data_IF_528787689069
#
_entry.id   IF_528787689069
#
_cell.length_a   1.000
_cell.length_b   1.000
_cell.length_c   1.000
_cell.angle_alpha   90.00
_cell.angle_beta   90.00
_cell.angle_gamma   90.00
#
_symmetry.space_group_name_H-M   'P 1'
#
loop_
_entity.id
_entity.type
_entity.pdbx_description
1 polymer ?
#
# COMPACT_ATOMS: atom_id res chain seq x y z
N UNK A 1 -12.53 -34.47 -39.37
CA UNK A 1 -11.24 -33.94 -39.22
C UNK A 1 -10.68 -32.91 -40.12
N UNK A 2 -11.07 -33.82 -41.68
CA UNK A 2 -10.74 -32.33 -43.11
C UNK A 2 -11.64 -30.87 -42.58
N UNK A 3 -12.55 -31.16 -42.83
CA UNK A 3 -13.34 -29.97 -41.80
C UNK A 3 -12.86 -29.13 -40.71
N UNK A 4 -11.92 -29.55 -39.90
CA UNK A 4 -11.50 -28.48 -39.10
C UNK A 4 -10.49 -27.78 -39.44
N UNK A 5 -9.37 -28.62 -39.76
CA UNK A 5 -7.95 -27.91 -40.81
C UNK A 5 -8.77 -26.85 -41.77
N UNK A 6 -9.36 -27.13 -42.67
CA UNK A 6 -10.20 -26.26 -43.29
C UNK A 6 -10.66 -25.18 -42.91
N UNK A 7 -11.62 -25.29 -41.72
CA UNK A 7 -12.22 -24.49 -40.47
C UNK A 7 -11.11 -23.11 -40.25
N UNK A 8 -9.66 -24.04 -40.10
CA UNK A 8 -8.99 -22.92 -39.16
C UNK A 8 -7.78 -22.15 -40.16
N UNK A 9 -7.67 -22.72 -41.67
CA UNK A 9 -6.90 -22.42 -42.41
C UNK A 9 -7.19 -21.22 -42.49
N UNK A 10 -8.57 -20.33 -42.91
CA UNK A 10 -8.49 -19.01 -43.34
C UNK A 10 -8.15 -18.12 -41.79
N UNK A 11 -8.03 -17.97 -40.78
CA UNK A 11 -7.69 -17.44 -40.03
C UNK A 11 -6.14 -17.80 -39.66
N UNK A 12 -5.72 -18.90 -40.03
CA UNK A 12 -4.05 -18.98 -39.59
C UNK A 12 -3.18 -18.23 -41.05
N UNK A 13 -4.05 -18.23 -42.13
CA UNK A 13 -3.52 -17.95 -43.60
C UNK A 13 -3.41 -16.26 -43.28
N UNK A 14 -4.37 -15.25 -42.29
CA UNK A 14 -4.51 -14.18 -42.25
C UNK A 14 -3.06 -13.42 -41.29
N UNK A 15 -3.33 -14.43 -40.27
CA UNK A 15 -1.99 -14.39 -38.94
C UNK A 15 -0.51 -14.19 -40.18
N UNK A 16 -0.72 -15.10 -40.80
CA UNK A 16 0.64 -15.13 -41.75
C UNK A 16 1.02 -14.01 -42.94
N UNK A 17 -0.31 -13.37 -43.29
CA UNK A 17 -0.24 -12.31 -44.29
C UNK A 17 -0.04 -10.95 -43.86
N UNK A 18 -0.33 -11.14 -42.24
CA UNK A 18 -0.13 -10.12 -41.58
C UNK A 18 1.59 -10.18 -41.48
N UNK A 19 2.41 -10.89 -41.58
CA UNK A 19 3.76 -11.16 -41.32
C UNK A 19 4.34 -11.54 -40.04
N UNK A 20 2.96 -12.32 -39.63
CA UNK A 20 3.98 -13.41 -38.66
C UNK A 20 4.53 -14.71 -39.12
N UNK A 21 5.49 -14.77 -38.71
CA UNK A 21 6.46 -16.04 -39.24
C UNK A 21 6.68 -17.02 -37.46
N UNK A 22 5.91 -18.00 -37.89
CA UNK A 22 5.83 -19.00 -36.49
C UNK A 22 7.89 -19.70 -36.44
N UNK A 23 7.94 -19.52 -34.92
CA UNK A 23 9.34 -20.07 -34.78
C UNK A 23 9.06 -21.97 -34.69
N UNK A 24 8.77 -22.32 -36.17
CA UNK A 24 8.56 -23.81 -36.52
C UNK A 24 10.38 -24.35 -36.36
N UNK A 25 10.77 -24.73 -35.20
CA UNK A 25 11.74 -25.64 -35.01
C UNK A 25 11.85 -26.50 -35.79
N UNK A 26 12.92 -27.32 -36.43
CA UNK A 26 13.05 -27.92 -37.91
C UNK A 26 12.23 -29.20 -37.29
N UNK A 27 11.04 -29.16 -36.79
CA UNK A 27 10.63 -30.80 -36.62
C UNK A 27 9.86 -31.05 -37.86
N UNK A 28 10.09 -31.96 -38.44
CA UNK A 28 9.52 -32.25 -39.57
C UNK A 28 7.30 -32.45 -39.11
N UNK A 29 6.42 -32.51 -40.16
CA UNK A 29 5.15 -32.54 -39.85
C UNK A 29 4.52 -33.90 -40.40
N UNK A 30 4.69 -34.55 -38.97
CA UNK A 30 4.94 -35.80 -38.90
C UNK A 30 3.16 -36.77 -39.15
N UNK A 31 2.42 -35.35 -38.72
CA UNK A 31 1.18 -36.07 -38.67
C UNK A 31 -0.21 -34.82 -38.97
N UNK A 32 -1.25 -35.36 -39.64
CA UNK A 32 -2.25 -34.05 -39.41
C UNK A 32 -3.06 -33.22 -38.10
N UNK A 33 -2.80 -33.88 -36.96
CA UNK A 33 -2.73 -33.68 -35.95
C UNK A 33 -1.64 -32.58 -35.35
N UNK A 34 -0.20 -32.97 -35.97
CA UNK A 34 0.58 -31.66 -35.97
C UNK A 34 0.52 -30.62 -37.09
N UNK A 35 -0.41 -30.38 -38.43
CA UNK A 35 -0.61 -29.32 -38.78
C UNK A 35 -1.85 -28.50 -38.04
N UNK A 36 -2.92 -29.35 -37.92
CA UNK A 36 -4.15 -28.75 -37.16
C UNK A 36 -3.44 -28.20 -35.62
N UNK A 37 -2.69 -28.59 -35.04
CA UNK A 37 -1.77 -28.03 -33.66
C UNK A 37 -1.16 -26.56 -34.68
N UNK A 38 -0.71 -26.54 -35.47
CA UNK A 38 0.31 -25.44 -35.45
C UNK A 38 -0.42 -24.75 -36.23
N UNK A 39 -1.43 -24.62 -37.21
CA UNK A 39 -2.49 -23.66 -37.72
C UNK A 39 -3.58 -23.26 -36.60
N UNK A 40 -4.08 -24.01 -35.59
CA UNK A 40 -4.69 -23.44 -34.01
C UNK A 40 -3.42 -22.40 -33.46
N UNK A 41 -2.17 -22.89 -33.48
CA UNK A 41 -1.76 -21.64 -33.25
C UNK A 41 -1.26 -20.62 -33.48
N UNK A 42 -1.16 -20.77 -35.14
CA UNK A 42 -1.04 -19.19 -35.67
C UNK A 42 -2.63 -18.81 -35.85
N UNK A 43 -3.52 -19.64 -35.63
CA UNK A 43 -5.06 -18.80 -35.98
C UNK A 43 -5.58 -18.10 -34.23
N UNK A 44 -4.81 -18.39 -33.35
CA UNK A 44 -4.74 -17.87 -31.80
C UNK A 44 -4.37 -16.57 -31.86
N UNK A 45 -2.97 -16.98 -32.51
CA UNK A 45 -2.16 -15.36 -32.22
C UNK A 45 -2.40 -14.04 -32.71
N UNK A 46 -3.65 -13.82 -33.86
CA UNK A 46 -4.51 -13.25 -33.90
C UNK A 46 -5.38 -12.36 -33.45
N UNK A 47 -6.12 -13.32 -32.66
CA UNK A 47 -6.77 -13.24 -31.30
C UNK A 47 -6.05 -12.67 -29.83
N UNK A 48 -4.98 -13.05 -29.70
CA UNK A 48 -4.38 -13.04 -28.79
C UNK A 48 -3.60 -11.44 -29.04
N UNK A 49 -3.49 -10.93 -29.99
CA UNK A 49 -2.68 -9.24 -30.37
C UNK A 49 -4.05 -8.96 -30.39
N UNK A 50 -5.16 -9.01 -30.87
CA UNK A 50 -6.26 -7.98 -30.45
C UNK A 50 -6.91 -7.97 -29.19
N UNK A 51 -6.88 -8.89 -28.79
CA UNK A 51 -7.08 -9.18 -26.93
C UNK A 51 -6.13 -8.45 -26.44
N UNK A 52 -4.88 -8.30 -26.93
CA UNK A 52 -3.69 -7.40 -25.96
C UNK A 52 -3.84 -6.20 -26.45
N UNK A 53 -4.27 -5.68 -27.45
CA UNK A 53 -4.47 -4.24 -27.93
C UNK A 53 -5.53 -3.82 -26.96
N UNK A 54 -6.28 -4.73 -26.93
CA UNK A 54 -7.39 -4.13 -26.40
C UNK A 54 -7.56 -3.92 -24.70
N UNK A 55 -6.76 -5.13 -24.29
CA UNK A 55 -6.61 -4.87 -22.84
C UNK A 55 -5.28 -4.14 -22.40
N UNK A 56 -4.29 -3.93 -23.57
CA UNK A 56 -3.38 -3.09 -23.05
C UNK A 56 -3.80 -1.44 -22.94
N UNK A 57 -4.93 -1.10 -24.01
CA UNK A 57 -5.82 -0.10 -24.21
C UNK A 57 -6.58 0.25 -22.62
N UNK A 58 -7.13 -0.53 -22.30
CA UNK A 58 -8.24 -0.49 -20.94
C UNK A 58 -7.31 -0.65 -19.84
N UNK A 59 -6.20 -1.43 -19.58
CA UNK A 59 -5.39 -1.08 -18.58
C UNK A 59 -4.35 0.32 -18.44
N UNK A 60 -4.45 0.80 -19.57
CA UNK A 60 -3.17 2.00 -20.06
C UNK A 60 -4.76 3.55 -19.27
N UNK A 61 -6.21 3.17 -19.76
CA UNK A 61 -6.87 4.11 -19.59
C UNK A 61 -7.53 4.53 -18.04
N UNK A 62 -7.08 2.89 -17.37
CA UNK A 62 -7.44 3.61 -15.72
C UNK A 62 -5.46 4.17 -15.15
N UNK A 63 -4.62 4.40 -15.97
CA UNK A 63 -3.66 4.86 -15.65
C UNK A 63 -3.67 6.72 -15.82
N UNK A 64 -5.08 7.38 -16.73
CA UNK A 64 -5.27 8.23 -16.82
C UNK A 64 -5.95 8.95 -15.01
N UNK A 65 -6.69 8.04 -14.32
CA UNK A 65 -7.32 8.75 -13.51
C UNK A 65 -6.35 8.13 -12.15
N UNK A 66 -6.28 9.94 -11.10
CA UNK A 66 -5.47 9.46 -9.57
C UNK A 66 -6.29 8.46 -9.06
N UNK A 67 -6.02 7.38 -8.76
CA UNK A 67 -7.17 6.09 -7.92
C UNK A 67 -5.36 5.73 -6.63
N UNK A 68 -6.04 5.17 -5.72
CA UNK A 68 -5.28 4.31 -4.85
C UNK A 68 -4.44 2.93 -5.35
N UNK A 69 -3.45 2.64 -5.22
CA UNK A 69 -3.04 1.78 -5.90
C UNK A 69 -3.53 0.17 -5.91
N UNK A 70 -4.38 -0.32 -4.77
CA UNK A 70 -5.56 -1.26 -4.61
C UNK A 70 -6.43 -1.31 -5.03
N UNK A 71 -7.07 0.08 -5.81
CA UNK A 71 -8.16 0.43 -6.37
C UNK A 71 -7.67 0.39 -8.04
N UNK A 72 -6.66 0.68 -8.32
CA UNK A 72 -5.92 0.32 -9.50
C UNK A 72 -5.63 -0.97 -9.86
N UNK A 73 -5.23 -1.54 -9.20
CA UNK A 73 -4.84 -3.23 -9.10
C UNK A 73 -6.42 -3.86 -9.05
N UNK A 74 -7.72 -3.36 -8.44
CA UNK A 74 -8.80 -3.93 -8.62
C UNK A 74 -9.30 -3.81 -10.11
N UNK A 75 -9.15 -2.71 -10.39
CA UNK A 75 -9.83 -2.59 -11.59
C UNK A 75 -8.84 -3.01 -12.99
N UNK A 76 -7.70 -3.32 -12.64
CA UNK A 76 -7.04 -4.22 -13.49
C UNK A 76 -7.41 -5.70 -13.81
N UNK A 77 -7.55 -6.24 -12.36
CA UNK A 77 -7.95 -7.23 -12.47
C UNK A 77 -9.43 -7.47 -12.75
N UNK A 78 -10.38 -6.36 -12.62
CA UNK A 78 -12.05 -6.61 -13.88
C UNK A 78 -11.04 -6.15 -15.04
N UNK A 79 -10.71 -6.03 -15.80
CA UNK A 79 -10.51 -6.13 -17.33
C UNK A 79 -9.75 -7.54 -17.64
N UNK A 80 -8.82 -7.66 -17.00
CA UNK A 80 -7.77 -9.40 -17.21
C UNK A 80 -9.22 -10.12 -16.97
N UNK A 81 -10.29 -10.56 -15.68
CA UNK A 81 -11.17 -11.57 -15.53
C UNK A 81 -12.09 -11.69 -16.42
N UNK A 82 -12.40 -10.51 -17.64
CA UNK A 82 -13.38 -10.27 -18.48
C UNK A 82 -12.33 -10.56 -19.76
N UNK A 83 -11.63 -10.59 -19.75
CA UNK A 83 -10.82 -10.63 -21.26
C UNK A 83 -9.91 -12.10 -21.19
N UNK A 84 -9.87 -12.05 -20.09
CA UNK A 84 -9.46 -13.66 -20.25
C UNK A 84 -10.46 -14.77 -19.50
N UNK A 85 -11.71 -14.56 -20.08
CA UNK A 85 -12.76 -15.07 -19.81
C UNK A 85 -12.35 -16.21 -17.90
N UNK A 86 -11.83 -15.35 -17.40
CA UNK A 86 -12.28 -16.14 -15.70
C UNK A 86 -13.50 -15.71 -14.90
N UNK A 87 -13.97 -16.27 -14.04
CA UNK A 87 -14.73 -15.95 -13.26
C UNK A 87 -14.88 -15.68 -11.63
N UNK A 88 -13.19 -15.48 -11.69
CA UNK A 88 -13.25 -14.89 -9.98
C UNK A 88 -12.21 -14.01 -10.33
N UNK A 89 -11.64 -12.83 -9.52
CA UNK A 89 -9.83 -12.73 -9.25
C UNK A 89 -9.99 -12.57 -7.87
N UNK A 90 -8.47 -12.48 -7.30
CA UNK A 90 -8.30 -12.14 -6.07
C UNK A 90 -7.23 -11.52 -6.05
N UNK A 91 -6.73 -10.23 -5.37
CA UNK A 91 -5.97 -9.76 -5.80
C UNK A 91 -5.19 -9.32 -4.60
N UNK A 92 -3.81 -9.19 -4.46
CA UNK A 92 -2.77 -9.08 -3.27
C UNK A 92 -1.80 -8.15 -3.08
N UNK A 93 -1.55 -6.98 -2.43
CA UNK A 93 -0.55 -6.21 -2.36
C UNK A 93 0.74 -6.51 -1.12
N UNK A 94 1.80 -6.60 -1.23
CA UNK A 94 2.33 -6.90 0.06
C UNK A 94 1.94 -5.62 1.22
N UNK A 95 2.03 -5.79 2.24
CA UNK A 95 2.19 -4.62 3.30
C UNK A 95 3.48 -3.91 3.59
N UNK A 96 3.50 -3.54 4.45
CA UNK A 96 4.82 -2.53 5.21
C UNK A 96 5.87 -3.45 6.17
N UNK A 97 5.19 -4.77 6.18
CA UNK A 97 5.68 -5.71 6.91
C UNK A 97 6.00 -6.74 6.13
N UNK A 98 6.26 -6.64 4.89
CA UNK A 98 6.46 -7.76 3.70
C UNK A 98 5.17 -8.88 3.72
N UNK A 99 4.11 -8.91 4.28
CA UNK A 99 3.01 -9.46 4.31
C UNK A 99 2.08 -9.54 3.10
N UNK A 100 1.35 -10.57 2.57
CA UNK A 100 0.79 -10.59 1.64
C UNK A 100 -0.81 -10.23 2.11
N UNK A 101 -1.47 -9.28 1.93
CA UNK A 101 -2.63 -8.91 1.88
C UNK A 101 -3.67 -9.16 0.74
N UNK A 102 -4.86 -10.14 1.41
CA UNK A 102 -5.65 -9.92 0.26
C UNK A 102 -6.65 -8.16 -0.09
N UNK A 103 -6.43 -7.68 -0.68
CA UNK A 103 -7.13 -6.16 -1.04
C UNK A 103 -8.17 -6.03 -2.04
N UNK A 104 -8.44 -6.79 -2.79
CA UNK A 104 -10.01 -7.05 -3.18
C UNK A 104 -10.09 -8.62 -3.58
N UNK A 105 -11.21 -9.34 -3.43
CA UNK A 105 -11.60 -10.91 -4.36
C UNK A 105 -12.74 -10.58 -4.40
N UNK A 106 -13.47 -10.82 -5.90
CA UNK A 106 -14.80 -10.89 -6.36
C UNK A 106 -14.77 -12.12 -7.63
N UNK A 107 -16.31 -12.07 -7.65
CA UNK A 107 -16.71 -13.06 -8.87
C UNK A 107 -17.71 -11.94 -9.67
N UNK A 108 -16.93 -11.90 -10.95
CA UNK A 108 -17.44 -11.13 -12.26
C UNK A 108 -18.92 -11.14 -12.06
N UNK A 109 -19.90 -12.20 -11.90
CA UNK A 109 -21.18 -11.91 -11.88
C UNK A 109 -21.70 -11.76 -10.57
N UNK A 110 -21.04 -11.47 -9.52
CA UNK A 110 -21.03 -10.50 -8.27
C UNK A 110 -22.02 -12.00 -7.54
N UNK A 111 -21.73 -13.18 -7.81
CA UNK A 111 -21.73 -14.10 -7.24
C UNK A 111 -21.01 -14.44 -5.66
N UNK A 112 -21.57 -15.19 -4.86
CA UNK A 112 -20.72 -15.43 -3.84
C UNK A 112 -19.25 -16.02 -4.13
N UNK A 113 -18.07 -15.85 -3.60
CA UNK A 113 -17.20 -16.48 -3.71
C UNK A 113 -16.21 -17.09 -2.69
N UNK A 114 -15.84 -18.21 -2.45
CA UNK A 114 -14.89 -19.05 -1.15
C UNK A 114 -14.11 -18.49 -0.47
N UNK A 115 -13.97 -18.43 0.88
CA UNK A 115 -13.26 -18.20 1.93
C UNK A 115 -11.61 -18.06 1.20
N UNK A 116 -11.37 -16.62 1.28
CA UNK A 116 -10.09 -16.32 0.75
C UNK A 116 -9.91 -16.34 1.82
N UNK A 117 -7.84 -16.50 2.18
CA UNK A 117 -6.91 -16.19 2.85
C UNK A 117 -6.95 -15.19 3.00
N UNK A 118 -7.38 -13.93 4.00
CA UNK A 118 -6.67 -13.04 4.11
C UNK A 118 -5.29 -12.14 4.22
N UNK A 119 -4.50 -13.53 4.90
CA UNK A 119 -2.98 -13.74 4.81
C UNK A 119 -2.40 -14.83 3.25
N UNK A 120 -1.11 -14.13 2.66
CA UNK A 120 -0.66 -15.20 1.61
C UNK A 120 0.55 -15.69 2.77
N UNK A 121 0.89 -17.06 2.95
CA UNK A 121 2.28 -17.22 3.64
C UNK A 121 3.30 -17.53 2.80
N UNK A 122 4.39 -16.67 2.20
CA UNK A 122 5.47 -17.08 1.64
C UNK A 122 6.45 -18.13 2.01
N UNK A 123 6.51 -18.82 2.98
CA UNK A 123 7.16 -20.16 3.37
C UNK A 123 6.94 -21.49 2.17
N UNK A 124 5.70 -20.99 2.06
CA UNK A 124 5.02 -22.37 1.15
C UNK A 124 5.82 -22.51 -0.31
N UNK A 125 7.33 -23.00 0.35
CA UNK A 125 8.27 -22.72 -1.25
C UNK A 125 7.48 -24.01 -2.45
N UNK A 126 6.96 -24.57 -2.42
CA UNK A 126 6.40 -26.05 -3.14
C UNK A 126 5.08 -25.58 -3.59
N UNK A 127 4.04 -24.08 -2.96
CA UNK A 127 3.41 -23.53 -4.12
C UNK A 127 3.64 -22.94 -5.01
N UNK A 128 3.54 -23.46 -6.57
CA UNK A 128 4.10 -22.25 -7.51
C UNK A 128 3.90 -21.10 -8.02
N UNK A 129 2.81 -20.20 -7.58
CA UNK A 129 3.00 -18.88 -6.83
C UNK A 129 4.27 -18.53 -6.10
N UNK A 130 4.15 -19.02 -4.53
CA UNK A 130 5.42 -18.36 -4.09
C UNK A 130 6.72 -18.79 -4.67
N UNK A 131 6.92 -20.30 -5.44
CA UNK A 131 8.68 -20.46 -5.92
C UNK A 131 8.44 -19.18 -6.65
N UNK A 132 7.75 -18.80 -7.73
CA UNK A 132 7.68 -17.66 -8.65
C UNK A 132 7.57 -16.21 -8.10
N UNK A 133 7.47 -16.21 -6.71
CA UNK A 133 7.76 -14.87 -5.94
C UNK A 133 9.46 -14.75 -5.53
N UNK A 134 9.57 -16.21 -5.11
CA UNK A 134 10.92 -15.69 -4.76
C UNK A 134 11.94 -15.66 -6.11
N UNK A 135 11.77 -17.02 -7.42
CA UNK A 135 12.68 -16.91 -8.34
C UNK A 135 13.05 -15.55 -9.10
N UNK A 136 12.35 -14.69 -8.90
CA UNK A 136 12.40 -12.94 -8.75
C UNK A 136 12.05 -12.50 -10.21
N UNK A 137 12.55 -14.21 -11.13
CA UNK A 137 12.42 -13.26 -12.84
C UNK A 137 10.76 -13.52 -13.51
N UNK A 138 9.62 -14.63 -12.87
CA UNK A 138 8.93 -14.64 -13.43
C UNK A 138 8.05 -14.08 -13.08
N UNK A 139 6.69 -14.09 -14.15
CA UNK A 139 6.14 -13.02 -14.23
C UNK A 139 3.99 -13.42 -14.38
N UNK A 140 4.33 -14.49 -14.53
CA UNK A 140 3.26 -14.95 -14.50
C UNK A 140 3.23 -16.79 -13.95
N UNK A 141 1.99 -17.31 -13.78
CA UNK A 141 1.68 -18.97 -13.20
C UNK A 141 0.64 -19.38 -13.87
N UNK A 142 0.22 -20.16 -14.47
CA UNK A 142 -0.43 -21.03 -14.99
C UNK A 142 -0.50 -21.90 -13.75
N UNK A 143 -1.84 -22.90 -13.44
CA UNK A 143 -1.77 -23.83 -12.45
C UNK A 143 -3.41 -24.43 -13.42
N UNK A 144 -3.40 -25.30 -14.25
CA UNK A 144 -4.40 -26.08 -14.39
C UNK A 144 -5.00 -27.08 -13.36
N UNK A 145 -4.42 -27.53 -12.67
CA UNK A 145 -4.89 -28.29 -11.58
C UNK A 145 -4.87 -27.70 -10.40
N UNK A 146 -5.88 -27.20 -9.30
CA UNK A 146 -5.81 -26.59 -8.28
C UNK A 146 -5.97 -27.55 -7.03
N UNK A 147 -5.81 -29.11 -7.34
CA UNK A 147 -5.69 -30.17 -6.30
C UNK A 147 -4.43 -30.32 -5.53
N UNK A 148 -4.52 -29.63 -4.67
CA UNK A 148 -3.28 -29.83 -3.66
C UNK A 148 -2.26 -28.93 -3.85
N UNK A 149 -1.92 -28.77 -3.07
CA UNK A 149 -0.64 -27.55 -2.81
C UNK A 149 0.63 -27.13 -3.53
N UNK A 150 0.93 -28.02 -3.99
CA UNK A 150 2.18 -28.24 -5.00
C UNK A 150 1.70 -27.68 -6.52
N UNK A 151 0.47 -28.17 -6.67
CA UNK A 151 -0.18 -27.61 -8.07
C UNK A 151 -0.90 -26.48 -8.29
N UNK A 152 -0.91 -25.43 -6.86
CA UNK A 152 -1.69 -24.44 -7.02
C UNK A 152 -2.58 -24.31 -6.17
N UNK A 153 -2.99 -25.65 -5.51
CA UNK A 153 -4.50 -25.15 -4.57
C UNK A 153 -4.00 -24.30 -3.53
N UNK A 154 -4.97 -23.44 -2.49
CA UNK A 154 -5.05 -22.62 -2.03
C UNK A 154 -5.12 -23.47 -0.96
N UNK A 155 -3.82 -23.27 0.25
CA UNK A 155 -4.23 -24.06 1.79
C UNK A 155 -4.23 -25.54 1.29
N UNK A 156 -3.82 -26.00 2.35
CA UNK A 156 -3.77 -27.62 3.09
C UNK A 156 -5.47 -28.23 2.42
N UNK A 157 -6.33 -27.38 2.79
CA UNK A 157 -7.47 -28.06 2.14
C UNK A 157 -8.21 -27.63 0.70
N UNK A 158 -7.87 -27.13 -0.13
CA UNK A 158 -7.79 -26.90 -1.36
C UNK A 158 -9.03 -26.07 -1.31
N UNK A 159 -10.00 -24.89 -0.29
CA UNK A 159 -10.99 -24.70 -0.41
C UNK A 159 -11.82 -24.33 -1.69
N UNK A 160 -10.93 -23.18 -2.89
CA UNK A 160 -10.95 -22.91 -4.13
C UNK A 160 -11.49 -24.14 -5.25
N UNK A 161 -10.51 -25.86 -5.19
CA UNK A 161 -10.74 -26.54 -5.80
C UNK A 161 -11.99 -27.05 -5.26
N UNK A 162 -12.30 -27.19 -3.86
CA UNK A 162 -13.75 -27.53 -3.61
C UNK A 162 -14.98 -27.07 -4.00
N UNK A 163 -14.60 -25.76 -4.07
CA UNK A 163 -15.95 -24.95 -4.65
C UNK A 163 -16.59 -25.03 -6.24
N UNK A 164 -15.46 -25.93 -7.03
CA UNK A 164 -15.09 -26.33 -8.45
C UNK A 164 -14.24 -25.83 -9.35
N UNK A 165 -13.67 -24.89 -8.65
CA UNK A 165 -12.79 -23.41 -9.81
C UNK A 165 -11.83 -24.83 -9.62
N UNK A 166 -11.04 -24.79 -10.79
CA UNK A 166 -9.70 -25.58 -11.90
C UNK A 166 -8.80 -25.08 -11.92
N UNK A 167 -8.64 -24.40 -12.83
CA UNK A 167 -7.60 -23.55 -13.21
C UNK A 167 -7.36 -22.07 -12.39
N UNK A 168 -6.44 -21.80 -12.52
CA UNK A 168 -5.40 -20.37 -11.82
C UNK A 168 -4.59 -19.87 -12.81
N UNK A 169 -4.89 -18.45 -13.25
CA UNK A 169 -3.69 -17.72 -13.32
C UNK A 169 -3.40 -16.85 -12.63
N UNK A 170 -2.02 -17.01 -12.10
CA UNK A 170 -1.63 -15.60 -11.22
C UNK A 170 -0.68 -14.74 -12.31
N UNK A 171 -0.93 -13.71 -11.90
CA UNK A 171 0.34 -12.42 -12.29
C UNK A 171 1.34 -12.20 -11.10
N UNK A 172 2.42 -11.76 -11.07
CA UNK A 172 3.06 -11.66 -10.65
C UNK A 172 4.02 -10.15 -10.95
N UNK A 173 3.26 -9.10 -9.99
CA UNK A 173 3.43 -7.96 -10.73
C UNK A 173 4.80 -7.47 -9.72
N UNK A 174 6.15 -6.80 -10.25
CA UNK A 174 7.31 -6.66 -10.52
C UNK A 174 7.54 -4.85 -10.74
N UNK A 175 8.49 -4.08 -10.18
CA UNK A 175 9.20 -3.22 -10.71
C UNK A 175 9.79 -3.55 -11.92
N UNK A 176 10.63 -2.37 -11.91
CA UNK A 176 11.50 -2.37 -13.46
C UNK A 176 12.92 -2.95 -13.10
N UNK A 177 13.68 -4.41 -13.66
CA UNK A 177 14.91 -4.84 -12.99
C UNK A 177 14.77 -5.66 -12.02
N UNK A 178 13.25 -6.65 -11.82
CA UNK A 178 12.89 -7.46 -11.19
C UNK A 178 13.65 -7.90 -9.70
N UNK A 179 13.10 -6.25 -9.16
CA UNK A 179 13.14 -5.72 -7.98
C UNK A 179 11.49 -7.14 -6.73
N UNK A 180 11.79 -6.89 -6.03
CA UNK A 180 10.87 -7.80 -5.26
C UNK A 180 9.44 -7.91 -5.74
N UNK A 181 8.67 -9.28 -5.78
CA UNK A 181 7.08 -8.54 -6.04
C UNK A 181 6.81 -8.00 -4.92
N UNK A 182 5.75 -6.99 -5.20
CA UNK A 182 4.83 -5.49 -4.66
C UNK A 182 3.28 -6.13 -4.79
N UNK A 183 2.97 -6.85 -5.69
CA UNK A 183 1.52 -7.42 -6.06
C UNK A 183 1.29 -8.50 -6.65
N UNK A 184 0.21 -8.92 -6.40
CA UNK A 184 -0.55 -10.34 -7.30
C UNK A 184 -1.55 -10.01 -7.82
N UNK A 185 -2.41 -10.30 -9.32
CA UNK A 185 -3.63 -10.79 -9.63
C UNK A 185 -3.79 -11.89 -9.89
N UNK A 186 -4.18 -13.15 -9.40
CA UNK A 186 -4.64 -14.17 -9.49
C UNK A 186 -6.38 -14.66 -10.07
N UNK A 187 -6.10 -15.21 -10.87
CA UNK A 187 -7.43 -15.23 -12.34
C UNK A 187 -7.75 -17.02 -11.78
N UNK A 188 -9.41 -17.36 -11.87
CA UNK A 188 -10.06 -18.47 -11.15
C UNK A 188 -11.08 -19.10 -12.44
N UNK A 189 -10.84 -20.30 -13.15
CA UNK A 189 -12.07 -20.29 -13.50
C UNK A 189 -12.45 -21.76 -13.24
N UNK A 190 -13.41 -22.65 -13.03
CA UNK A 190 -13.72 -23.98 -13.40
C UNK A 190 -13.71 -24.84 -14.67
N UNK A 191 -13.16 -24.20 -15.44
CA UNK A 191 -12.63 -24.74 -16.72
C UNK A 191 -11.36 -25.43 -16.28
N UNK A 192 -11.12 -26.58 -16.75
CA UNK A 192 -10.03 -27.60 -16.58
C UNK A 192 -9.09 -26.86 -18.24
N UNK A 193 -7.92 -27.19 -17.53
CA UNK A 193 -7.00 -26.39 -18.97
C UNK A 193 -7.37 -24.60 -18.92
N UNK A 194 -8.10 -23.86 -18.16
CA UNK A 194 -9.00 -22.99 -19.25
C UNK A 194 -8.08 -21.72 -19.38
N UNK A 195 -6.25 -21.82 -19.63
CA UNK A 195 -5.55 -20.72 -19.21
C UNK A 195 -4.53 -21.23 -20.45
N UNK A 196 -4.62 -22.20 -20.57
CA UNK A 196 -3.44 -23.04 -21.85
C UNK A 196 -3.25 -22.72 -22.95
N UNK A 197 -4.61 -22.12 -23.54
CA UNK A 197 -4.82 -21.51 -24.89
C UNK A 197 -4.09 -19.94 -25.07
N UNK A 198 -3.93 -18.86 -23.43
CA UNK A 198 -3.35 -17.87 -24.29
C UNK A 198 -1.28 -18.26 -24.30
N UNK A 199 -0.84 -17.28 -24.87
CA UNK A 199 0.55 -17.50 -25.51
C UNK A 199 1.03 -16.46 -24.34
N UNK A 200 2.42 -17.52 -23.96
CA UNK A 200 3.35 -16.75 -22.96
C UNK A 200 3.74 -15.56 -23.03
N UNK A 201 4.39 -15.00 -24.29
CA UNK A 201 3.92 -13.59 -24.77
C UNK A 201 3.53 -12.33 -24.18
N UNK A 202 1.85 -13.08 -24.38
CA UNK A 202 0.36 -12.26 -24.43
C UNK A 202 0.93 -11.99 -22.74
N UNK A 203 0.61 -13.02 -22.02
CA UNK A 203 0.83 -13.30 -20.32
C UNK A 203 1.67 -12.09 -19.93
N UNK A 204 3.02 -12.45 -20.34
CA UNK A 204 3.65 -11.70 -19.86
C UNK A 204 3.57 -10.21 -19.93
N UNK A 205 3.16 -9.72 -21.14
CA UNK A 205 3.24 -8.53 -21.76
C UNK A 205 1.88 -7.79 -20.78
N UNK A 206 0.29 -8.56 -20.29
CA UNK A 206 -0.57 -8.26 -19.22
C UNK A 206 -0.03 -8.00 -18.08
N UNK A 207 1.12 -8.41 -17.55
CA UNK A 207 1.82 -8.79 -16.55
C UNK A 207 3.02 -7.01 -16.04
N UNK A 208 3.30 -7.21 -17.22
CA UNK A 208 3.97 -6.05 -17.36
C UNK A 208 3.54 -4.80 -17.56
N UNK A 209 2.45 -4.59 -18.28
CA UNK A 209 1.32 -3.56 -18.48
C UNK A 209 0.78 -3.05 -16.93
N UNK A 210 0.24 -4.10 -16.24
CA UNK A 210 -0.84 -4.13 -15.23
C UNK A 210 0.42 -3.79 -13.99
N UNK A 211 1.62 -4.06 -13.72
CA UNK A 211 2.91 -3.94 -12.75
C UNK A 211 3.49 -2.56 -12.94
N UNK A 212 3.64 -1.62 -14.58
CA UNK A 212 3.59 -0.53 -15.00
C UNK A 212 2.22 0.20 -14.26
N UNK A 213 1.52 0.14 -14.55
CA UNK A 213 0.51 0.64 -14.27
C UNK A 213 -0.24 1.03 -12.62
N UNK A 214 0.27 -0.11 -11.98
CA UNK A 214 -0.08 0.16 -10.28
C UNK A 214 1.49 0.18 -9.60
N UNK A 215 2.66 -0.06 -10.03
CA UNK A 215 3.87 0.63 -9.90
C UNK A 215 4.09 2.30 -9.75
N UNK A 216 3.73 2.31 -11.01
CA UNK A 216 3.67 3.90 -11.02
C UNK A 216 2.85 4.43 -10.02
N UNK A 217 1.79 4.15 -9.39
CA UNK A 217 0.97 5.08 -8.26
C UNK A 217 1.80 4.73 -6.82
N UNK A 218 1.78 3.23 -6.98
CA UNK A 218 3.51 3.47 -5.55
C UNK A 218 4.20 4.29 -5.57
N UNK A 219 4.94 4.26 -6.85
CA UNK A 219 5.99 5.69 -7.11
C UNK A 219 5.78 6.80 -6.40
N UNK A 220 4.76 7.67 -7.54
CA UNK A 220 3.87 8.75 -6.98
C UNK A 220 3.45 8.96 -5.62
N UNK A 221 2.61 8.11 -5.15
CA UNK A 221 2.30 8.27 -3.83
C UNK A 221 3.32 8.20 -2.66
N UNK A 222 4.52 7.55 -2.91
CA UNK A 222 5.53 7.81 -2.12
C UNK A 222 6.32 8.88 -2.09
N UNK A 223 6.77 8.95 -3.60
CA UNK A 223 6.92 11.02 -4.56
C UNK A 223 6.44 11.70 -3.39
N UNK A 224 5.20 11.84 -3.78
CA UNK A 224 4.05 12.95 -2.84
C UNK A 224 4.21 12.73 -1.13
N UNK A 225 4.49 11.67 -0.44
CA UNK A 225 4.62 11.03 0.81
C UNK A 225 6.44 11.98 1.06
N UNK A 226 7.23 11.82 0.15
CA UNK A 226 8.89 11.96 0.41
C UNK A 226 8.67 13.56 0.16
N UNK A 227 7.88 14.18 -0.33
CA UNK A 227 7.67 15.92 -0.65
C UNK A 227 7.20 16.32 0.34
N UNK A 228 5.76 15.73 1.05
CA UNK A 228 4.86 16.63 2.11
C UNK A 228 5.82 16.27 3.44
N UNK A 229 6.46 14.65 3.49
CA UNK A 229 7.43 14.99 4.95
C UNK A 229 8.61 15.59 4.57
N UNK A 230 9.60 15.66 3.38
CA UNK A 230 10.50 17.07 3.63
C UNK A 230 10.22 18.15 3.71
N UNK A 231 9.24 18.70 3.53
CA UNK A 231 8.70 20.10 3.47
C UNK A 231 8.20 19.98 5.38
N UNK A 232 7.03 19.35 5.82
CA UNK A 232 7.11 19.41 7.11
C UNK A 232 8.63 18.96 8.30
N UNK A 233 9.36 18.45 7.88
CA UNK A 233 10.71 18.08 8.25
C UNK A 233 11.40 19.38 8.34
N UNK A 234 11.62 20.19 7.43
CA UNK A 234 11.98 21.72 7.43
C UNK A 234 11.64 22.53 7.67
N UNK A 235 10.36 22.61 7.23
CA UNK A 235 9.37 23.93 7.91
C UNK A 235 8.83 23.59 9.51
N UNK A 236 8.42 22.33 9.59
CA UNK A 236 7.76 22.41 10.71
C UNK A 236 9.26 21.98 11.84
N UNK A 237 10.41 21.67 11.88
CA UNK A 237 11.43 22.03 12.56
C UNK A 237 11.66 22.98 12.96
N UNK A 238 12.04 24.11 11.87
CA UNK A 238 12.04 25.39 12.46
C UNK A 238 11.16 25.88 13.49
N UNK A 239 9.97 25.64 12.66
CA UNK A 239 8.95 26.22 13.85
C UNK A 239 8.61 25.94 15.21
N UNK A 240 8.84 24.26 15.32
CA UNK A 240 9.13 23.75 16.46
C UNK A 240 10.30 24.18 17.52
N UNK A 241 11.24 24.82 16.58
CA UNK A 241 12.81 25.11 17.28
C UNK A 241 12.08 26.54 17.75
N UNK A 242 11.53 27.55 16.92
CA UNK A 242 11.09 29.26 17.46
C UNK A 242 9.92 28.34 18.64
N UNK A 243 9.48 27.92 18.84
CA UNK A 243 8.22 27.69 19.60
C UNK A 243 8.92 27.04 21.04
N UNK A 244 10.01 26.03 21.07
CA UNK A 244 10.66 26.18 21.89
C UNK A 244 11.77 26.79 22.57
N UNK A 245 12.41 27.42 21.95
CA UNK A 245 12.75 28.87 22.27
C UNK A 245 11.94 30.41 22.91
N UNK A 246 11.04 30.55 22.75
CA UNK A 246 10.24 31.30 23.35
C UNK A 246 9.60 30.42 24.46
N UNK A 247 8.90 29.28 24.50
CA UNK A 247 8.72 28.68 25.57
C UNK A 247 9.58 28.98 27.14
N UNK A 248 11.02 28.85 26.43
CA UNK A 248 12.36 27.87 27.62
C UNK A 248 12.09 29.77 27.93
N UNK A 249 12.60 31.01 26.85
CA UNK A 249 12.56 31.94 27.71
C UNK A 249 11.43 32.77 28.20
N UNK A 250 10.31 32.37 28.06
CA UNK A 250 9.21 32.58 29.33
C UNK A 250 9.25 32.18 30.41
N UNK A 251 10.25 30.90 30.58
CA UNK A 251 10.48 29.99 31.39
C UNK A 251 11.31 30.34 32.50
N UNK A 252 12.11 31.46 31.74
CA UNK A 252 14.09 32.22 32.29
C UNK A 252 12.57 33.22 32.88
N UNK A 253 11.76 33.83 32.06
CA UNK A 253 10.96 35.34 32.53
C UNK A 253 10.37 34.72 33.95
N UNK A 254 9.38 33.48 34.30
CA UNK A 254 8.72 33.16 35.02
C UNK A 254 9.46 33.09 36.33
N UNK A 255 10.80 32.42 36.27
CA UNK A 255 11.81 31.97 37.20
C UNK A 255 12.48 33.44 37.93
N UNK A 256 12.26 34.65 36.75
CA UNK A 256 13.28 35.92 37.38
C UNK A 256 12.02 36.79 38.14
N UNK A 257 10.86 36.59 37.66
CA UNK A 257 9.25 37.19 38.22
C UNK A 257 9.14 36.36 39.53
N UNK A 258 9.11 35.18 39.76
CA UNK A 258 9.16 34.31 41.37
C UNK A 258 9.99 35.11 42.41
N UNK A 259 11.64 35.00 42.02
CA UNK A 259 12.82 35.44 42.26
C UNK A 259 12.16 36.80 42.52
N UNK A 260 11.66 37.83 42.12
CA UNK A 260 11.30 39.10 42.30
C UNK A 260 10.24 38.82 43.35
N UNK A 261 9.09 38.48 43.28
CA UNK A 261 7.89 38.01 43.95
C UNK A 261 8.25 37.65 45.43
N UNK A 262 9.15 36.70 45.63
CA UNK A 262 9.74 36.09 46.48
C UNK A 262 10.28 37.18 47.66
N UNK A 263 11.42 38.10 47.16
CA UNK A 263 12.00 39.39 47.32
C UNK A 263 11.11 39.95 47.87
N UNK A 264 10.36 40.62 47.06
CA UNK A 264 9.04 41.51 47.56
C UNK A 264 8.35 41.24 49.27
N UNK A 265 8.21 39.56 48.75
CA UNK A 265 7.48 39.18 50.13
C UNK A 265 7.99 39.48 51.23
N UNK A 266 9.34 39.36 51.12
CA UNK A 266 10.34 39.23 52.33
C UNK A 266 10.60 40.47 52.32
N UNK A 267 10.71 41.79 51.89
CA UNK A 267 10.35 43.30 51.94
C UNK A 267 9.60 43.78 52.68
N UNK A 268 8.06 43.10 52.25
CA UNK A 268 6.78 43.74 52.72
C UNK A 268 6.82 43.03 54.41
N UNK A 269 7.45 41.77 54.71
CA UNK A 269 7.59 41.23 56.09
C UNK A 269 8.06 42.31 56.75
N UNK A 270 9.28 42.90 56.07
CA UNK A 270 10.44 43.39 57.26
C UNK A 270 9.84 44.98 57.21
N UNK A 271 8.94 45.45 56.11
CA UNK A 271 8.26 46.79 56.55
C UNK A 271 7.32 46.73 57.56
N UNK A 272 6.56 45.42 57.87
CA UNK A 272 5.83 45.21 58.78
C UNK A 272 6.16 45.38 59.71
N UNK A 273 7.34 44.72 60.38
CA UNK A 273 8.23 44.73 61.08
C UNK A 273 8.55 46.30 62.21
N UNK A 274 8.73 46.72 61.08
CA UNK A 274 9.16 48.17 61.27
C UNK A 274 8.48 49.25 61.69
N UNK A 275 6.63 48.51 61.45
CA UNK A 275 5.82 49.31 61.67
C UNK A 275 4.89 49.11 62.78
N UNK A 276 4.61 50.06 64.38
CA UNK A 276 3.67 50.07 65.24
C UNK A 276 2.21 48.77 64.92
N UNK A 277 1.58 48.23 65.45
CA UNK A 277 1.19 47.53 65.57
C UNK A 277 -0.50 47.95 64.97
N UNK A 278 -0.98 49.11 65.20
CA UNK A 278 -1.70 50.01 64.95
C UNK A 278 -1.72 50.80 63.77
N UNK A 279 -0.68 50.99 63.23
CA UNK A 279 -0.73 52.19 62.34
C UNK A 279 -0.93 52.20 61.08
N UNK A 280 -0.91 52.95 60.70
CA UNK A 280 -1.76 53.29 58.68
C UNK A 280 -0.42 51.95 57.91
N UNK A 281 0.84 52.50 57.97
CA UNK A 281 2.02 51.68 57.30
C UNK A 281 1.80 50.62 57.55
N UNK A 282 1.55 49.45 58.71
CA UNK A 282 1.19 48.30 59.00
C UNK A 282 0.11 47.87 59.01
N UNK A 283 -1.05 48.60 57.98
CA UNK A 283 -1.85 48.23 57.32
C UNK A 283 -1.63 47.86 55.42
N UNK A 284 -1.06 48.92 55.05
CA UNK A 284 -0.63 48.82 53.86
C UNK A 284 0.33 47.85 53.52
N UNK A 285 1.29 47.68 54.28
CA UNK A 285 2.12 46.58 54.28
C UNK A 285 1.93 45.59 53.96
N UNK A 286 0.42 45.24 55.18
CA UNK A 286 0.05 44.04 54.67
C UNK A 286 -0.87 43.71 53.54
N UNK A 287 -1.48 44.90 53.53
CA UNK A 287 -2.19 44.92 51.99
C UNK A 287 -1.28 44.23 51.24
N UNK A 288 -0.29 44.87 50.71
CA UNK A 288 1.05 44.71 49.73
C UNK A 288 1.31 43.50 49.90
N UNK A 289 1.70 42.76 50.98
CA UNK A 289 1.70 41.14 51.32
C UNK A 289 0.30 40.36 50.49
N UNK A 290 -0.33 40.81 51.00
CA UNK A 290 -1.76 39.84 50.18
C UNK A 290 -1.84 39.91 48.86
N UNK A 291 -1.70 41.37 48.77
CA UNK A 291 -1.42 41.18 46.69
C UNK A 291 -0.33 40.33 46.01
N UNK A 292 0.64 40.45 46.50
CA UNK A 292 1.88 39.93 46.17
C UNK A 292 1.83 38.02 46.09
N UNK A 293 0.92 37.63 47.75
CA UNK A 293 1.04 36.49 47.88
C UNK A 293 -0.03 36.00 46.41
N UNK A 294 -1.10 36.33 45.87
CA UNK A 294 -1.76 36.04 44.97
C UNK A 294 -1.40 35.97 43.93
N UNK A 295 -0.17 36.50 43.36
CA UNK A 295 0.88 36.15 42.21
C UNK A 295 0.69 35.10 42.31
N UNK A 296 0.03 33.90 41.70
CA UNK A 296 0.82 32.14 41.36
C UNK A 296 0.67 32.38 39.73
N UNK A 297 2.24 31.93 39.43
CA UNK A 297 3.05 31.31 38.59
C UNK A 297 3.22 29.92 38.01
N UNK A 298 2.53 29.58 38.94
CA UNK A 298 2.35 27.73 38.77
C UNK A 298 1.52 27.12 37.23
N UNK A 299 0.42 28.02 36.99
CA UNK A 299 -0.30 28.09 35.92
C UNK A 299 0.60 28.44 34.59
N UNK A 300 1.07 29.16 34.75
CA UNK A 300 2.00 30.09 33.48
C UNK A 300 3.38 29.14 32.89
N UNK A 301 3.96 28.52 34.36
CA UNK A 301 5.35 27.76 34.26
C UNK A 301 4.19 26.12 33.61
N UNK A 302 3.38 25.88 33.75
CA UNK A 302 2.28 24.35 33.43
C UNK A 302 2.15 24.66 32.43
N UNK A 303 0.90 25.93 31.76
CA UNK A 303 0.94 25.84 30.29
C UNK A 303 2.49 25.83 29.35
N UNK A 304 4.12 26.63 30.04
CA UNK A 304 4.49 26.45 29.25
C UNK A 304 5.39 25.42 29.16
N UNK A 305 5.26 24.42 30.64
CA UNK A 305 5.54 22.81 29.88
C UNK A 305 4.83 22.15 29.26
N UNK A 306 3.69 21.91 28.71
CA UNK A 306 2.35 22.02 27.74
C UNK A 306 2.51 22.12 26.59
N UNK A 307 4.03 23.40 26.50
CA UNK A 307 4.17 23.86 25.00
C UNK A 307 5.16 23.21 24.49
N UNK A 308 6.54 22.55 25.56
CA UNK A 308 7.64 21.78 25.48
C UNK A 308 7.04 20.37 25.01
N UNK A 309 5.73 19.88 25.64
CA UNK A 309 5.81 18.84 25.80
C UNK A 309 5.02 18.69 24.18
N UNK A 310 4.12 19.02 24.24
CA UNK A 310 3.41 19.41 22.64
C UNK A 310 4.62 19.49 21.42
N UNK A 311 5.46 20.31 21.40
CA UNK A 311 6.89 19.89 20.66
C UNK A 311 7.35 19.06 20.59
N UNK A 312 8.11 18.66 21.63
CA UNK A 312 8.36 16.88 21.57
C UNK A 312 7.50 16.35 20.89
N UNK A 313 6.12 16.14 21.26
CA UNK A 313 5.11 15.16 20.49
C UNK A 313 5.49 15.71 18.94
N UNK A 314 4.97 16.68 18.36
CA UNK A 314 4.72 17.19 17.15
C UNK A 314 6.16 16.86 15.94
N UNK A 315 7.60 16.83 16.85
CA UNK A 315 9.25 16.13 16.42
C UNK A 315 9.04 14.84 16.16
N UNK A 316 8.12 14.03 17.14
CA UNK A 316 8.46 12.52 17.49
C UNK A 316 7.51 12.12 15.46
N UNK A 317 6.10 12.76 15.58
CA UNK A 317 5.12 12.60 14.22
C UNK A 317 5.89 13.37 13.15
N UNK A 318 6.96 14.32 13.09
CA UNK A 318 7.56 14.44 11.88
C UNK A 318 8.64 13.38 11.29
N UNK A 319 9.46 12.98 12.48
CA UNK A 319 9.99 11.70 12.30
C UNK A 319 9.70 10.17 11.48
N UNK A 320 8.32 10.26 12.49
CA UNK A 320 7.41 8.84 11.72
C UNK A 320 6.43 9.26 10.21
N UNK A 321 6.52 10.48 10.29
CA UNK A 321 6.28 10.68 8.46
C UNK A 321 7.59 10.38 8.03
N UNK A 322 8.65 10.97 7.93
CA UNK A 322 9.42 10.94 6.95
C UNK A 322 9.56 9.12 7.25
N UNK A 323 9.73 7.96 8.08
CA UNK A 323 9.25 6.63 8.52
C UNK A 323 8.49 6.30 7.00
N UNK A 324 7.30 6.81 7.29
CA UNK A 324 6.63 6.80 6.51
C UNK A 324 6.83 6.91 4.61
N UNK A 325 7.34 7.59 4.21
CA UNK A 325 7.43 7.78 3.36
C UNK A 325 8.59 5.98 2.42
N UNK A 326 9.41 6.13 3.44
CA UNK A 326 9.59 4.30 2.62
C UNK A 326 8.45 3.12 2.74
N UNK A 327 7.14 3.21 3.46
CA UNK A 327 6.86 2.56 3.89
C UNK A 327 5.34 3.22 4.78
N UNK A 328 4.12 3.44 3.36
CA UNK A 328 3.23 4.31 4.14
C UNK A 328 2.31 3.14 4.58
N UNK A 329 1.76 3.41 5.67
CA UNK A 329 0.76 3.03 6.49
C UNK A 329 -0.34 3.76 6.59
N UNK A 330 -1.60 3.74 6.38
CA UNK A 330 -3.28 3.92 6.09
C UNK A 330 -4.18 3.52 7.18
N UNK A 331 -4.36 3.78 8.39
CA UNK A 331 -5.59 3.69 9.16
C UNK A 331 -6.82 4.40 8.88
N UNK A 332 -7.41 3.59 8.92
CA UNK A 332 -9.62 3.93 8.71
C UNK A 332 -9.77 4.89 9.80
N UNK A 333 -9.57 5.90 9.30
CA UNK A 333 -10.83 7.02 10.41
C UNK A 333 -11.95 6.95 10.38
N UNK A 334 -12.66 7.28 11.84
CA UNK A 334 -13.81 7.06 11.72
C UNK A 334 -14.98 8.13 10.68
N UNK A 335 -14.02 9.27 9.90
CA UNK A 335 -15.31 9.82 9.00
C UNK A 335 -15.09 9.12 7.70
N UNK A 336 -14.24 8.13 7.23
CA UNK A 336 -14.49 7.63 6.24
C UNK A 336 -13.13 7.71 5.50
N UNK A 337 -12.30 8.11 5.78
CA UNK A 337 -11.04 8.53 5.04
C UNK A 337 -9.81 7.47 5.88
N UNK A 338 -9.05 7.25 4.53
CA UNK A 338 -7.77 6.73 5.17
C UNK A 338 -6.90 7.55 5.42
N UNK A 339 -6.25 7.62 6.39
CA UNK A 339 -5.24 8.53 6.86
C UNK A 339 -4.02 8.25 7.38
N UNK A 340 -2.49 8.53 7.62
CA UNK A 340 -1.17 8.04 7.46
C UNK A 340 -1.49 8.28 9.10
N UNK A 341 -0.74 6.84 9.49
CA UNK A 341 -0.83 5.88 10.98
C UNK A 341 0.65 6.69 11.06
N UNK A 342 0.82 7.56 12.28
CA UNK A 342 1.92 8.28 12.31
C UNK A 342 2.45 7.98 13.84
N UNK A 343 1.66 7.77 14.45
CA UNK A 343 1.79 7.05 15.40
C UNK A 343 2.48 5.69 15.83
N UNK A 344 3.63 4.93 16.70
CA UNK A 344 4.08 3.76 16.71
C UNK A 344 2.82 3.58 17.94
N UNK A 345 2.72 2.00 17.96
CA UNK A 345 1.77 1.39 18.74
C UNK A 345 2.88 1.08 19.75
N UNK A 346 3.31 1.98 20.64
CA UNK A 346 4.43 1.24 21.98
C UNK A 346 3.34 1.94 22.91
N UNK A 347 2.71 0.92 23.51
CA UNK A 347 1.86 0.51 24.41
C UNK A 347 2.71 0.89 25.79
N UNK A 348 2.69 2.00 26.57
CA UNK A 348 2.99 2.22 27.38
C UNK A 348 2.30 1.10 28.33
N UNK A 349 2.67 -0.06 28.71
CA UNK A 349 2.49 -0.88 29.92
C UNK A 349 3.18 0.01 31.11
N UNK A 350 2.19 0.71 31.95
CA UNK A 350 2.17 0.95 33.47
C UNK A 350 2.23 -0.07 34.01
#
# INVERSE_FOLDING_TARGET
MRGAVLGVMPAAKRTLDSGYRPEVRGVPLKSWRCLLHLLSSVASMQSDTETLLRVSNDLLGIADHMAPPDEVLRQSAEILVHALHAEMYVCRLRNSRGEWVTRAANHVNGKSIPIVAPYLDENLRRHPVMSAIMEGHVRYVVSNNLQGLERGGGSFDCVVYKEGYRSRLAFVLRERNNRPAFGLVQLYTKREYGFEAYDERFLAKCARIVSLTVGRRVAVARDTLEKAAGAMAHYGNNALNVMRNQAEYCGELVEDIDANLTRALRISRELMAEFPSDSRGRRLALELESILARADLTELAGHLGGVLEGTRRMTRIINSLKKSVERPRLMHYALGHDVLKLEDDVRHED
#
